data_IF_901951356969
#
_entry.id   IF_901951356969
#
_cell.length_a   1.000
_cell.length_b   1.000
_cell.length_c   1.000
_cell.angle_alpha   90.00
_cell.angle_beta   90.00
_cell.angle_gamma   90.00
#
_symmetry.space_group_name_H-M   'P 1'
#
loop_
_entity.id
_entity.type
_entity.pdbx_description
1 polymer ?
#
# COMPACT_ATOMS: atom_id res chain seq x y z
N UNK A 1 -88.33 155.69 -21.69
CA UNK A 1 -87.44 154.51 -22.47
C UNK A 1 -86.67 154.01 -21.67
N UNK A 2 -86.37 154.53 -20.75
CA UNK A 2 -84.82 153.79 -19.85
C UNK A 2 -85.16 152.35 -19.01
N UNK A 3 -85.92 152.32 -18.58
CA UNK A 3 -86.19 151.23 -18.10
C UNK A 3 -86.03 150.19 -18.54
N UNK A 4 -86.86 149.74 -19.83
CA UNK A 4 -86.16 148.61 -20.88
C UNK A 4 -85.26 148.81 -20.99
N UNK A 5 -84.08 149.75 -21.08
CA UNK A 5 -82.83 149.74 -21.86
C UNK A 5 -81.73 149.50 -20.46
N UNK A 6 -82.48 149.48 -18.96
CA UNK A 6 -81.99 148.75 -18.16
C UNK A 6 -82.04 147.39 -17.43
N UNK A 7 -83.18 146.85 -18.28
CA UNK A 7 -83.71 145.02 -18.47
C UNK A 7 -82.96 144.49 -18.86
N UNK A 8 -83.00 145.15 -20.07
CA UNK A 8 -82.05 144.29 -21.16
C UNK A 8 -80.47 144.05 -21.16
N UNK A 9 -80.07 145.28 -20.13
CA UNK A 9 -78.56 145.77 -19.95
C UNK A 9 -78.19 143.97 -18.43
N UNK A 10 -79.25 143.81 -17.99
CA UNK A 10 -79.29 142.98 -16.68
C UNK A 10 -79.74 141.45 -17.29
N UNK A 11 -80.34 141.49 -18.17
CA UNK A 11 -80.51 140.42 -19.22
C UNK A 11 -78.88 140.16 -20.20
N UNK A 12 -78.78 141.13 -20.67
CA UNK A 12 -77.65 140.58 -21.25
C UNK A 12 -75.83 140.23 -20.24
N UNK A 13 -75.98 141.10 -19.20
CA UNK A 13 -74.94 140.45 -17.91
C UNK A 13 -75.27 139.19 -17.40
N UNK A 14 -76.41 138.86 -17.40
CA UNK A 14 -77.08 137.55 -16.75
C UNK A 14 -76.43 136.15 -18.21
N UNK A 15 -76.73 136.71 -19.68
CA UNK A 15 -76.05 135.95 -21.16
C UNK A 15 -75.10 135.92 -20.86
N UNK A 16 -74.00 136.74 -21.05
CA UNK A 16 -72.33 136.82 -20.61
C UNK A 16 -72.16 136.04 -19.46
N UNK A 17 -72.45 135.93 -18.45
CA UNK A 17 -72.29 135.45 -17.26
C UNK A 17 -72.66 133.80 -17.37
N UNK A 18 -73.51 133.16 -18.04
CA UNK A 18 -73.75 131.90 -18.67
C UNK A 18 -72.77 131.74 -19.70
N UNK A 19 -72.82 132.43 -20.57
CA UNK A 19 -71.55 131.84 -21.64
C UNK A 19 -70.06 132.02 -21.31
N UNK A 20 -69.95 132.56 -19.66
CA UNK A 20 -68.78 132.37 -19.34
C UNK A 20 -68.40 131.41 -18.57
N UNK A 21 -69.96 131.08 -17.66
CA UNK A 21 -70.02 129.66 -16.95
C UNK A 21 -69.82 128.31 -18.32
N UNK A 22 -70.51 128.59 -19.60
CA UNK A 22 -70.57 127.51 -20.14
C UNK A 22 -69.32 127.27 -20.32
N UNK A 23 -68.16 128.32 -21.53
CA UNK A 23 -67.32 127.90 -21.73
C UNK A 23 -66.25 127.58 -20.52
N UNK A 24 -66.07 127.35 -19.19
CA UNK A 24 -65.30 127.24 -18.21
C UNK A 24 -65.91 125.79 -18.28
N UNK A 25 -67.26 125.24 -18.62
CA UNK A 25 -67.54 124.09 -18.39
C UNK A 25 -67.04 122.85 -19.50
N UNK A 26 -66.84 123.89 -20.48
CA UNK A 26 -66.22 123.00 -22.07
C UNK A 26 -65.29 122.86 -21.62
N UNK A 27 -64.31 123.48 -21.03
CA UNK A 27 -62.68 123.65 -20.91
C UNK A 27 -62.64 122.54 -19.66
N UNK A 28 -63.42 122.49 -18.54
CA UNK A 28 -63.42 120.96 -18.06
C UNK A 28 -63.72 119.83 -18.43
N UNK A 29 -64.67 119.88 -19.42
CA UNK A 29 -65.12 118.98 -20.13
C UNK A 29 -64.09 118.07 -20.86
N UNK A 30 -63.48 119.45 -21.81
CA UNK A 30 -62.46 118.56 -22.10
C UNK A 30 -60.95 118.15 -21.49
N UNK A 31 -60.68 118.82 -20.39
CA UNK A 31 -59.91 118.37 -19.23
C UNK A 31 -59.86 116.98 -18.78
N UNK A 32 -61.16 116.41 -18.50
CA UNK A 32 -61.61 115.56 -18.17
C UNK A 32 -61.76 114.03 -19.10
N UNK A 33 -62.28 114.51 -20.49
CA UNK A 33 -62.06 113.82 -21.63
C UNK A 33 -60.49 113.21 -21.77
N UNK A 34 -59.62 114.30 -22.09
CA UNK A 34 -58.09 114.21 -21.86
C UNK A 34 -57.57 112.88 -20.98
N UNK A 35 -58.25 113.68 -20.00
CA UNK A 35 -57.69 112.35 -18.37
C UNK A 35 -58.15 111.11 -18.61
N UNK A 36 -59.61 111.16 -19.29
CA UNK A 36 -60.13 109.42 -19.29
C UNK A 36 -59.40 108.93 -20.69
N UNK A 37 -59.02 109.65 -21.44
CA UNK A 37 -58.49 108.69 -22.61
C UNK A 37 -56.89 108.66 -22.14
N UNK A 38 -56.33 108.77 -21.43
CA UNK A 38 -55.25 108.63 -20.65
C UNK A 38 -55.64 107.71 -20.05
N UNK A 39 -56.52 107.59 -19.28
CA UNK A 39 -56.64 106.69 -18.28
C UNK A 39 -57.45 105.38 -18.93
N UNK A 40 -57.88 105.06 -20.16
CA UNK A 40 -58.06 104.41 -21.05
C UNK A 40 -57.00 103.17 -21.48
N UNK A 41 -55.92 104.43 -21.95
CA UNK A 41 -54.75 103.92 -22.24
C UNK A 41 -53.83 103.53 -21.56
N UNK A 42 -54.07 104.07 -20.26
CA UNK A 42 -53.24 103.08 -19.27
C UNK A 42 -53.77 101.46 -18.81
N UNK A 43 -54.75 101.56 -18.74
CA UNK A 43 -55.83 100.77 -18.57
C UNK A 43 -55.19 99.14 -20.05
N UNK A 44 -55.35 100.10 -21.18
CA UNK A 44 -54.95 99.17 -22.15
C UNK A 44 -53.86 98.62 -22.20
N UNK A 45 -52.48 99.41 -21.98
CA UNK A 45 -51.36 99.00 -21.58
C UNK A 45 -51.63 97.62 -19.94
N UNK A 46 -51.64 98.39 -19.41
CA UNK A 46 -52.00 97.08 -17.78
C UNK A 46 -52.35 95.78 -18.58
N UNK A 47 -53.83 95.70 -19.21
CA UNK A 47 -54.49 94.86 -19.60
C UNK A 47 -53.23 93.77 -20.66
N UNK A 48 -53.11 94.42 -21.43
CA UNK A 48 -51.40 94.05 -22.30
C UNK A 48 -50.75 92.99 -21.64
N UNK A 49 -50.06 93.81 -20.83
CA UNK A 49 -49.36 93.63 -19.67
C UNK A 49 -49.48 92.43 -18.59
N UNK A 50 -50.70 92.21 -18.38
CA UNK A 50 -51.17 91.20 -17.86
C UNK A 50 -51.44 89.41 -18.39
N UNK A 51 -52.03 90.12 -19.77
CA UNK A 51 -52.06 88.67 -20.54
C UNK A 51 -50.51 88.07 -21.09
N UNK A 52 -49.84 88.73 -20.93
CA UNK A 52 -48.00 88.30 -21.16
C UNK A 52 -47.58 87.56 -20.00
N UNK A 53 -48.30 88.59 -18.99
CA UNK A 53 -47.88 87.07 -17.40
C UNK A 53 -48.47 86.47 -17.43
N UNK A 54 -49.97 86.12 -17.98
CA UNK A 54 -50.38 85.08 -17.97
C UNK A 54 -49.73 84.05 -18.97
N UNK A 55 -49.40 84.25 -20.01
CA UNK A 55 -48.36 83.66 -20.29
C UNK A 55 -47.69 83.12 -19.97
N UNK A 56 -46.38 84.05 -19.69
CA UNK A 56 -45.17 83.40 -18.84
C UNK A 56 -45.92 82.42 -18.41
N UNK A 57 -46.48 82.56 -17.39
CA UNK A 57 -46.96 81.91 -16.03
C UNK A 57 -47.46 80.44 -16.45
N UNK A 58 -47.98 80.47 -17.63
CA UNK A 58 -48.61 79.34 -18.48
C UNK A 58 -47.60 78.71 -18.96
N UNK A 59 -46.36 78.94 -19.72
CA UNK A 59 -45.21 78.12 -19.89
C UNK A 59 -44.26 77.90 -18.95
N UNK A 60 -43.71 78.60 -17.53
CA UNK A 60 -43.69 78.26 -16.63
C UNK A 60 -44.21 76.86 -15.89
N UNK A 61 -45.60 77.30 -15.67
CA UNK A 61 -46.17 75.68 -15.48
C UNK A 61 -46.12 74.76 -16.48
N UNK A 62 -45.94 74.34 -17.63
CA UNK A 62 -45.92 73.72 -18.50
C UNK A 62 -44.35 72.86 -17.81
N UNK A 63 -43.20 73.93 -18.16
CA UNK A 63 -41.90 73.27 -17.64
C UNK A 63 -41.64 72.51 -16.23
N UNK A 64 -42.65 73.34 -15.41
CA UNK A 64 -42.34 72.95 -14.27
C UNK A 64 -43.18 71.19 -14.60
N UNK A 65 -44.37 71.02 -14.87
CA UNK A 65 -44.84 69.86 -15.56
C UNK A 65 -43.99 68.91 -15.53
N UNK A 66 -43.30 69.14 -16.89
CA UNK A 66 -42.14 68.48 -17.78
C UNK A 66 -41.23 68.29 -16.72
N UNK A 67 -40.55 69.49 -15.93
CA UNK A 67 -39.45 68.53 -14.83
C UNK A 67 -39.68 67.75 -13.90
N UNK A 68 -40.84 67.90 -13.32
CA UNK A 68 -41.58 66.75 -12.88
C UNK A 68 -41.81 65.54 -12.99
N UNK A 69 -42.14 65.07 -14.46
CA UNK A 69 -42.24 64.10 -15.01
C UNK A 69 -40.74 63.74 -14.72
N UNK A 70 -40.02 64.29 -16.08
CA UNK A 70 -38.64 63.87 -15.92
C UNK A 70 -38.22 63.49 -14.35
N UNK A 71 -38.16 64.00 -13.95
CA UNK A 71 -37.52 63.51 -12.18
C UNK A 71 -38.55 62.37 -11.73
N UNK A 72 -39.31 62.44 -11.99
CA UNK A 72 -40.25 61.31 -11.66
C UNK A 72 -39.73 59.72 -12.69
N UNK A 73 -39.47 59.93 -13.96
CA UNK A 73 -39.30 58.93 -14.37
C UNK A 73 -37.39 58.75 -14.09
N UNK A 74 -36.59 59.58 -13.95
CA UNK A 74 -35.57 59.25 -13.42
C UNK A 74 -35.34 58.75 -12.10
N UNK A 75 -36.36 59.29 -11.32
CA UNK A 75 -36.04 58.25 -9.96
C UNK A 75 -36.79 56.79 -9.65
N UNK A 76 -37.38 56.72 -10.88
CA UNK A 76 -38.31 55.08 -10.89
C UNK A 76 -36.87 54.64 -11.80
N UNK A 77 -36.29 54.86 -13.20
CA UNK A 77 -34.91 53.89 -13.27
C UNK A 77 -33.92 54.06 -11.97
N UNK A 78 -33.49 55.05 -11.34
CA UNK A 78 -32.92 54.73 -10.05
C UNK A 78 -33.17 53.52 -9.56
N UNK A 79 -34.30 53.78 -9.05
CA UNK A 79 -34.64 52.48 -8.14
C UNK A 79 -34.97 50.79 -8.50
N UNK A 80 -35.33 50.83 -10.16
CA UNK A 80 -34.58 49.69 -10.96
C UNK A 80 -33.69 49.13 -10.80
N UNK A 81 -32.56 50.34 -11.23
CA UNK A 81 -31.39 49.50 -11.33
C UNK A 81 -30.52 49.74 -9.87
N UNK A 82 -31.17 50.32 -8.75
CA UNK A 82 -30.30 49.90 -7.62
C UNK A 82 -31.01 48.41 -6.84
N UNK A 83 -32.05 48.03 -7.30
CA UNK A 83 -32.76 46.75 -7.15
C UNK A 83 -32.33 45.64 -7.65
N UNK A 84 -31.70 45.47 -9.23
CA UNK A 84 -30.83 44.96 -9.82
C UNK A 84 -29.64 44.69 -8.57
N UNK A 85 -29.02 45.64 -8.94
CA UNK A 85 -27.75 45.95 -8.35
C UNK A 85 -27.88 44.95 -6.91
N UNK A 86 -28.71 45.63 -6.16
CA UNK A 86 -28.84 44.61 -4.95
C UNK A 86 -29.15 43.45 -4.90
N UNK A 87 -29.73 42.41 -6.13
CA UNK A 87 -29.87 41.41 -6.25
C UNK A 87 -29.14 40.59 -6.95
N UNK A 88 -28.18 41.46 -7.46
CA UNK A 88 -26.70 40.99 -8.32
C UNK A 88 -25.44 40.90 -7.30
N UNK A 89 -25.64 41.84 -5.70
CA UNK A 89 -24.75 41.65 -4.69
C UNK A 89 -24.88 40.07 -3.83
N UNK A 90 -26.35 40.35 -3.98
CA UNK A 90 -26.87 38.92 -3.24
C UNK A 90 -26.49 37.56 -3.37
N UNK A 91 -26.61 37.62 -5.24
CA UNK A 91 -26.58 36.00 -5.60
C UNK A 91 -24.74 36.27 -5.80
N UNK A 92 -24.02 37.26 -5.60
CA UNK A 92 -22.58 36.97 -5.74
C UNK A 92 -22.10 36.40 -3.80
N UNK A 93 -22.80 36.86 -3.11
CA UNK A 93 -22.76 36.81 -1.88
C UNK A 93 -22.86 34.91 -1.21
N UNK A 94 -24.00 34.32 -2.00
CA UNK A 94 -24.46 33.19 -2.02
C UNK A 94 -23.49 32.60 -2.85
N UNK A 95 -23.14 32.45 -3.98
CA UNK A 95 -22.20 32.17 -4.67
C UNK A 95 -20.86 31.78 -4.04
N UNK A 96 -20.27 33.57 -3.65
CA UNK A 96 -19.08 33.18 -2.66
C UNK A 96 -19.45 32.43 -1.10
N UNK A 97 -20.00 32.02 -0.41
CA UNK A 97 -20.80 31.61 0.30
C UNK A 97 -20.17 29.72 0.20
N UNK A 98 -21.26 29.45 -0.92
CA UNK A 98 -20.92 28.34 -1.77
C UNK A 98 -18.97 27.78 -2.02
N UNK A 99 -18.58 28.59 -2.58
CA UNK A 99 -17.17 28.48 -2.86
C UNK A 99 -16.43 27.82 -1.58
N UNK A 100 -16.89 29.21 -0.29
CA UNK A 100 -16.07 29.09 0.62
C UNK A 100 -16.63 27.93 1.40
N UNK A 101 -17.77 27.17 1.29
CA UNK A 101 -17.90 25.99 2.21
C UNK A 101 -16.96 24.73 1.58
N UNK A 102 -17.60 25.16 0.07
CA UNK A 102 -16.02 23.88 -0.76
C UNK A 102 -15.29 23.67 -0.62
N UNK A 103 -14.23 25.08 -0.68
CA UNK A 103 -13.01 25.20 -0.05
C UNK A 103 -13.05 24.23 1.16
N UNK A 104 -13.17 24.56 1.94
CA UNK A 104 -13.29 24.07 3.73
C UNK A 104 -13.73 22.45 3.40
N UNK A 105 -14.50 21.84 2.38
CA UNK A 105 -14.94 20.50 2.57
C UNK A 105 -13.64 19.72 1.55
N UNK A 106 -12.58 20.82 0.99
CA UNK A 106 -11.61 20.27 -0.01
C UNK A 106 -10.25 19.61 1.05
N UNK A 107 -10.34 20.83 2.07
CA UNK A 107 -9.32 21.42 3.12
C UNK A 107 -9.44 20.00 3.85
N UNK A 108 -10.33 19.80 4.21
CA UNK A 108 -10.96 18.25 5.20
C UNK A 108 -10.36 17.39 4.70
N UNK A 109 -10.24 17.07 3.52
CA UNK A 109 -10.27 15.94 2.44
C UNK A 109 -8.64 15.90 2.80
N UNK A 110 -7.95 16.68 2.07
CA UNK A 110 -6.60 16.65 1.46
C UNK A 110 -5.61 16.80 3.32
N UNK A 111 -6.39 17.09 4.54
CA UNK A 111 -5.86 16.47 5.68
C UNK A 111 -5.98 14.94 5.93
N UNK A 112 -7.39 14.41 5.87
CA UNK A 112 -7.53 13.35 5.63
C UNK A 112 -6.58 12.48 4.67
N UNK A 113 -6.43 12.35 3.54
CA UNK A 113 -5.45 11.99 2.62
C UNK A 113 -3.94 11.72 3.50
N UNK A 114 -3.49 13.32 3.98
CA UNK A 114 -2.14 13.42 4.51
C UNK A 114 -1.82 12.64 5.51
N UNK A 115 -3.10 12.40 6.36
CA UNK A 115 -2.87 11.06 7.74
C UNK A 115 -2.49 9.97 7.06
N UNK A 116 -4.00 9.31 5.99
CA UNK A 116 -3.79 8.18 5.25
C UNK A 116 -2.03 7.50 5.00
N UNK A 117 -1.97 8.86 3.96
CA UNK A 117 -0.54 8.82 3.24
C UNK A 117 1.18 8.31 4.45
N UNK A 118 0.43 9.03 5.69
CA UNK A 118 1.53 9.38 6.64
C UNK A 118 1.42 7.84 6.99
N UNK A 119 0.24 7.19 7.32
CA UNK A 119 0.05 5.77 7.81
C UNK A 119 0.99 4.50 6.98
N UNK A 120 0.70 4.93 6.10
CA UNK A 120 0.62 3.81 4.88
C UNK A 120 2.57 4.06 4.54
N UNK A 121 3.31 5.33 4.95
CA UNK A 121 4.75 5.37 4.95
C UNK A 121 5.28 4.91 5.46
N UNK A 122 4.62 4.97 6.97
CA UNK A 122 4.63 4.35 8.33
C UNK A 122 4.66 2.76 8.37
N UNK A 123 4.06 2.50 7.33
CA UNK A 123 4.00 0.61 7.66
C UNK A 123 5.24 0.23 6.49
N UNK A 124 5.19 0.90 5.27
CA UNK A 124 6.21 0.63 4.19
C UNK A 124 7.54 1.15 5.21
N UNK A 125 7.74 1.80 5.81
CA UNK A 125 9.37 1.96 6.66
C UNK A 125 9.58 0.71 7.72
N UNK A 126 8.57 0.21 8.31
CA UNK A 126 8.30 -1.00 9.44
C UNK A 126 9.02 -2.42 8.31
N UNK A 127 8.53 -2.43 7.39
CA UNK A 127 8.33 -3.50 6.39
C UNK A 127 9.85 -3.54 5.94
N UNK A 128 9.96 -2.63 5.52
CA UNK A 128 11.55 -2.25 4.82
C UNK A 128 12.40 -2.43 5.74
N UNK A 129 12.27 -1.97 7.25
CA UNK A 129 13.46 -1.85 7.87
C UNK A 129 13.68 -3.60 8.53
N UNK A 130 12.64 -4.30 8.70
CA UNK A 130 12.31 -5.66 9.12
C UNK A 130 12.62 -6.61 7.97
N UNK A 131 12.78 -6.52 6.50
CA UNK A 131 13.34 -6.74 5.84
C UNK A 131 14.91 -7.48 5.86
N UNK A 132 15.95 -6.49 6.23
CA UNK A 132 16.85 -7.41 6.57
C UNK A 132 17.21 -8.37 7.27
N UNK A 133 16.45 -8.31 8.34
CA UNK A 133 16.30 -9.48 9.66
C UNK A 133 15.74 -10.56 9.14
N UNK A 134 14.87 -10.52 8.48
CA UNK A 134 14.27 -11.73 7.65
C UNK A 134 15.29 -12.35 6.41
N UNK A 135 15.99 -11.66 5.89
CA UNK A 135 17.08 -11.88 5.03
C UNK A 135 18.30 -12.53 5.96
N UNK A 136 18.87 -11.84 7.26
CA UNK A 136 19.95 -12.31 7.93
C UNK A 136 18.99 -13.99 8.00
N UNK A 137 18.22 -14.07 8.68
CA UNK A 137 17.66 -15.53 9.30
C UNK A 137 18.00 -16.27 8.43
N UNK A 138 17.03 -16.33 6.67
CA UNK A 138 17.28 -16.76 5.83
C UNK A 138 18.47 -17.24 5.03
N UNK A 139 19.81 -16.18 5.16
CA UNK A 139 21.07 -16.31 5.27
C UNK A 139 21.53 -17.72 6.48
N UNK A 140 21.18 -17.38 7.37
CA UNK A 140 21.53 -18.53 8.71
C UNK A 140 21.27 -19.86 8.64
N UNK A 141 19.75 -19.82 8.03
CA UNK A 141 18.65 -21.25 7.67
C UNK A 141 19.37 -22.24 6.50
N UNK A 142 19.82 -21.25 5.80
CA UNK A 142 20.81 -22.04 4.71
C UNK A 142 22.09 -22.26 4.87
N UNK A 143 23.13 -21.59 5.61
CA UNK A 143 24.26 -21.86 6.18
C UNK A 143 23.76 -23.38 7.01
N UNK A 144 22.98 -23.37 7.86
CA UNK A 144 22.38 -24.67 8.30
C UNK A 144 22.02 -26.08 7.78
N UNK A 145 21.07 -25.32 7.12
CA UNK A 145 20.97 -26.67 6.10
C UNK A 145 22.12 -27.38 5.22
N UNK A 146 23.10 -26.32 4.22
CA UNK A 146 24.54 -26.57 3.91
C UNK A 146 25.00 -27.72 4.59
N UNK A 147 25.26 -27.14 5.89
CA UNK A 147 26.29 -27.83 7.03
C UNK A 147 25.39 -29.40 7.52
N UNK A 148 24.33 -29.16 7.20
CA UNK A 148 23.88 -30.10 7.68
C UNK A 148 23.68 -31.87 6.41
N UNK A 149 23.23 -31.10 5.45
CA UNK A 149 23.64 -31.92 4.00
C UNK A 149 24.98 -32.53 3.75
N UNK A 150 25.98 -31.77 4.38
CA UNK A 150 27.61 -31.89 4.35
C UNK A 150 27.68 -33.51 5.22
N UNK A 151 27.00 -32.99 6.34
CA UNK A 151 26.64 -34.04 7.53
C UNK A 151 26.50 -35.66 7.05
N UNK A 152 25.28 -35.40 6.18
CA UNK A 152 24.65 -36.59 5.99
C UNK A 152 25.20 -36.99 4.84
N UNK A 153 25.99 -36.55 3.88
CA UNK A 153 27.37 -37.35 3.18
C UNK A 153 28.20 -37.99 3.17
N UNK A 154 28.53 -37.24 4.67
CA UNK A 154 29.86 -38.33 4.99
C UNK A 154 29.66 -39.19 5.69
N UNK A 155 28.09 -39.46 6.84
CA UNK A 155 27.62 -40.16 7.04
C UNK A 155 27.39 -41.69 6.03
N UNK A 156 26.55 -41.12 5.11
CA UNK A 156 26.52 -42.18 3.52
C UNK A 156 27.88 -42.97 3.56
N UNK A 157 28.70 -42.11 3.14
CA UNK A 157 29.69 -42.64 2.78
C UNK A 157 30.60 -43.77 3.72
N UNK A 158 29.99 -43.33 5.32
CA UNK A 158 31.12 -43.99 6.31
C UNK A 158 30.23 -45.47 6.51
N UNK A 159 28.80 -45.22 6.29
CA UNK A 159 27.84 -46.30 6.38
C UNK A 159 28.48 -47.33 5.09
N UNK A 160 28.36 -46.98 3.87
CA UNK A 160 29.19 -47.58 2.83
C UNK A 160 30.66 -48.59 2.75
N UNK A 161 31.18 -47.63 3.30
CA UNK A 161 32.47 -47.87 3.85
C UNK A 161 32.51 -49.45 4.69
N UNK A 162 31.47 -48.98 5.57
CA UNK A 162 31.32 -50.36 6.82
C UNK A 162 30.89 -51.50 5.49
N UNK A 163 29.87 -51.01 5.01
CA UNK A 163 29.45 -52.42 4.27
C UNK A 163 29.99 -53.22 3.73
N UNK A 164 31.12 -52.24 3.17
CA UNK A 164 32.26 -52.76 1.74
C UNK A 164 33.31 -53.75 2.58
N UNK A 165 33.42 -53.02 4.09
CA UNK A 165 34.32 -53.97 4.54
C UNK A 165 33.82 -55.15 5.35
N UNK A 166 32.74 -55.20 5.82
CA UNK A 166 31.99 -56.45 6.10
C UNK A 166 31.97 -57.27 4.91
N UNK A 167 31.69 -56.84 3.59
CA UNK A 167 31.65 -57.74 2.63
C UNK A 167 32.28 -58.37 2.48
N UNK A 168 33.73 -57.84 2.18
CA UNK A 168 35.27 -58.44 2.33
C UNK A 168 35.39 -59.06 3.26
N UNK A 169 35.44 -59.32 4.01
CA UNK A 169 35.61 -60.09 5.53
C UNK A 169 34.59 -61.42 5.37
N UNK A 170 33.68 -61.16 5.25
CA UNK A 170 32.30 -62.42 5.00
C UNK A 170 32.96 -63.02 3.44
N UNK A 171 33.56 -62.51 2.61
CA UNK A 171 33.91 -63.46 1.57
C UNK A 171 35.62 -64.20 1.92
N UNK A 172 35.97 -63.80 2.35
CA UNK A 172 37.28 -64.24 3.10
C UNK A 172 37.37 -65.40 4.13
N UNK A 173 36.10 -65.70 4.62
CA UNK A 173 35.86 -66.63 5.41
C UNK A 173 34.98 -67.24 4.98
N UNK A 174 34.55 -67.01 3.94
CA UNK A 174 33.78 -68.26 3.13
C UNK A 174 35.12 -68.63 2.28
N UNK A 175 35.96 -68.62 2.24
CA UNK A 175 37.24 -69.23 1.37
C UNK A 175 38.00 -69.99 2.47
N UNK A 176 37.98 -69.06 3.57
CA UNK A 176 39.23 -70.34 4.94
C UNK A 176 37.65 -71.35 4.89
N UNK A 177 36.26 -71.01 5.23
CA UNK A 177 34.90 -72.10 5.75
C UNK A 177 35.57 -73.35 4.38
N UNK A 178 35.60 -72.68 3.17
CA UNK A 178 35.76 -73.87 2.12
C UNK A 178 37.04 -74.72 2.58
N UNK A 179 38.15 -74.31 2.96
CA UNK A 179 39.61 -75.09 3.09
C UNK A 179 39.47 -75.59 3.99
N UNK A 180 38.74 -75.33 5.20
CA UNK A 180 39.00 -76.21 6.54
C UNK A 180 37.75 -76.97 6.24
N UNK A 181 36.79 -77.23 5.39
CA UNK A 181 35.75 -78.14 5.09
C UNK A 181 36.40 -79.48 4.18
N UNK A 182 37.11 -78.87 2.95
CA UNK A 182 38.27 -79.47 2.32
C UNK A 182 39.48 -80.29 3.54
N UNK A 183 39.73 -79.67 4.48
CA UNK A 183 40.76 -79.99 4.89
C UNK A 183 40.29 -81.32 5.77
N UNK A 184 39.28 -81.05 6.76
CA UNK A 184 38.55 -82.19 7.43
C UNK A 184 38.27 -83.58 6.80
N UNK A 185 37.83 -82.98 5.25
CA UNK A 185 37.53 -84.29 4.38
C UNK A 185 38.79 -84.96 4.51
N UNK A 186 39.80 -84.51 3.90
CA UNK A 186 41.14 -84.90 3.55
C UNK A 186 41.59 -85.76 4.69
N UNK A 187 41.00 -85.38 6.36
CA UNK A 187 42.19 -85.72 7.55
C UNK A 187 40.89 -86.78 7.71
N UNK A 188 40.06 -86.95 7.29
CA UNK A 188 38.89 -88.06 7.08
C UNK A 188 39.55 -89.21 6.69
N UNK A 189 40.12 -88.91 5.72
CA UNK A 189 40.55 -89.52 4.32
C UNK A 189 42.28 -90.10 5.13
N UNK A 190 42.81 -90.04 5.74
CA UNK A 190 44.38 -89.72 6.50
C UNK A 190 43.95 -90.89 7.34
N UNK A 191 42.83 -90.81 8.19
CA UNK A 191 42.66 -91.32 9.77
C UNK A 191 42.25 -92.85 8.88
N UNK A 192 41.44 -92.96 8.13
CA UNK A 192 40.77 -94.21 7.05
C UNK A 192 42.26 -94.87 6.64
N UNK A 193 42.76 -94.38 5.82
CA UNK A 193 44.31 -95.10 5.62
C UNK A 193 45.12 -95.44 6.69
N UNK A 194 45.44 -94.23 7.82
CA UNK A 194 46.18 -94.99 8.78
C UNK A 194 45.82 -96.03 9.87
N UNK A 195 44.17 -96.11 9.98
CA UNK A 195 43.67 -97.74 10.40
C UNK A 195 43.93 -98.43 9.71
N UNK A 196 43.57 -98.28 8.62
CA UNK A 196 43.89 -99.68 7.26
C UNK A 196 45.43 -100.05 7.94
N UNK A 197 46.02 -99.05 7.61
CA UNK A 197 47.79 -99.63 7.58
C UNK A 197 47.98 -100.34 9.42
N UNK A 198 47.51 -99.13 10.30
CA UNK A 198 48.03 -100.48 11.24
C UNK A 198 46.82 -101.63 11.77
N UNK A 199 45.63 -101.97 11.29
CA UNK A 199 45.33 -103.37 11.08
C UNK A 199 45.94 -104.16 10.18
N UNK A 200 46.36 -103.84 8.84
CA UNK A 200 47.92 -104.31 8.01
C UNK A 200 48.84 -104.81 9.12
N UNK A 201 49.36 -103.84 9.66
CA UNK A 201 50.52 -104.14 10.59
C UNK A 201 50.22 -104.86 11.63
N UNK A 202 49.40 -105.06 12.17
CA UNK A 202 48.56 -105.62 13.44
C UNK A 202 49.12 -107.12 12.53
N UNK A 203 48.19 -107.44 12.09
CA UNK A 203 47.89 -109.00 11.25
C UNK A 203 49.90 -109.25 10.55
N UNK A 204 50.23 -108.27 9.74
CA UNK A 204 51.94 -108.91 9.92
C UNK A 204 52.74 -108.92 10.98
N UNK A 205 52.52 -108.18 11.94
CA UNK A 205 53.54 -108.94 13.13
C UNK A 205 52.95 -109.55 13.93
N UNK A 206 51.64 -110.24 14.06
CA UNK A 206 50.96 -111.35 14.24
C UNK A 206 51.20 -112.99 13.78
N UNK A 207 51.63 -112.83 12.11
CA UNK A 207 51.76 -113.92 11.50
C UNK A 207 52.88 -113.91 11.33
N UNK A 208 53.78 -112.95 10.75
CA UNK A 208 55.65 -113.44 10.46
C UNK A 208 56.35 -112.61 11.35
N UNK A 209 56.30 -112.13 12.38
CA UNK A 209 56.90 -111.45 13.22
C UNK A 209 57.60 -110.60 12.85
N UNK A 210 59.21 -109.84 12.92
CA UNK A 210 59.97 -108.68 12.53
C UNK A 210 60.43 -109.07 10.88
N UNK A 211 59.30 -108.82 10.21
CA UNK A 211 59.96 -109.09 8.84
C UNK A 211 59.93 -107.71 8.00
N UNK A 212 60.45 -107.37 6.87
CA UNK A 212 60.84 -105.91 6.27
C UNK A 212 59.61 -105.33 5.40
N UNK A 213 58.05 -106.66 5.40
CA UNK A 213 56.87 -106.20 5.21
C UNK A 213 56.53 -105.52 5.91
N UNK A 214 56.71 -105.64 7.67
CA UNK A 214 56.66 -104.94 9.28
C UNK A 214 57.35 -103.94 8.96
N UNK A 215 58.18 -103.73 8.81
CA UNK A 215 59.36 -102.32 8.70
C UNK A 215 58.92 -101.29 7.89
N UNK A 216 58.57 -101.71 6.30
CA UNK A 216 57.72 -100.84 5.56
C UNK A 216 56.15 -100.28 6.18
N UNK A 217 55.95 -100.92 6.34
CA UNK A 217 54.19 -100.63 7.01
C UNK A 217 54.29 -99.85 8.60
N UNK A 218 55.60 -99.57 9.32
CA UNK A 218 55.60 -98.80 10.57
C UNK A 218 56.51 -97.59 9.72
N UNK A 219 57.23 -97.57 8.78
CA UNK A 219 57.28 -96.13 8.02
C UNK A 219 56.00 -95.77 7.11
N UNK A 220 55.50 -96.50 7.04
CA UNK A 220 53.85 -95.77 6.41
C UNK A 220 52.75 -95.27 7.76
N UNK A 221 53.07 -95.94 8.95
CA UNK A 221 52.46 -96.03 9.65
C UNK A 221 52.89 -94.53 9.97
N UNK A 222 54.36 -94.00 10.47
CA UNK A 222 54.64 -92.94 11.01
C UNK A 222 54.50 -91.54 10.02
N UNK A 223 54.49 -91.76 8.84
CA UNK A 223 54.51 -91.25 7.43
C UNK A 223 52.93 -90.69 7.80
N UNK A 224 51.52 -91.34 7.85
CA UNK A 224 50.50 -91.01 7.87
C UNK A 224 50.28 -89.94 9.02
N UNK A 225 50.89 -91.06 10.29
CA UNK A 225 50.52 -89.83 11.59
C UNK A 225 51.27 -88.77 11.42
N UNK A 226 51.99 -88.42 10.84
CA UNK A 226 53.06 -87.22 10.50
C UNK A 226 52.16 -86.08 10.18
N UNK A 227 51.33 -86.90 8.63
CA UNK A 227 51.01 -85.94 7.65
C UNK A 227 49.25 -85.48 8.65
N UNK A 228 48.84 -86.57 8.85
CA UNK A 228 47.23 -86.39 9.69
C UNK A 228 48.03 -85.13 11.38
N UNK A 229 48.68 -85.71 12.05
CA UNK A 229 48.69 -84.13 13.01
C UNK A 229 49.58 -82.92 12.43
N UNK A 230 50.08 -82.69 11.33
CA UNK A 230 49.87 -82.02 10.45
C UNK A 230 48.76 -81.11 10.03
N UNK A 231 48.08 -82.07 9.34
CA UNK A 231 46.54 -81.77 8.73
C UNK A 231 45.96 -81.22 10.05
N UNK A 232 45.93 -81.94 11.28
CA UNK A 232 45.09 -81.33 12.49
C UNK A 232 45.32 -80.11 12.68
N UNK A 233 46.63 -79.69 12.78
CA UNK A 233 47.45 -78.23 13.63
C UNK A 233 47.06 -77.12 12.35
N UNK A 234 46.85 -77.52 11.20
CA UNK A 234 46.43 -76.70 10.03
C UNK A 234 44.71 -76.11 10.07
N UNK A 235 43.73 -77.08 10.72
CA UNK A 235 42.66 -76.98 11.08
C UNK A 235 42.41 -76.28 12.46
N UNK A 236 43.02 -76.57 13.13
CA UNK A 236 43.19 -75.62 14.47
C UNK A 236 43.25 -74.49 14.25
N UNK A 237 44.63 -73.38 13.56
CA UNK A 237 44.88 -72.42 12.61
C UNK A 237 43.93 -72.30 12.32
N UNK A 238 42.61 -72.68 11.33
CA UNK A 238 42.37 -71.89 10.39
C UNK A 238 40.83 -72.12 11.07
N UNK A 239 40.12 -72.70 12.12
CA UNK A 239 39.69 -72.46 12.99
C UNK A 239 39.66 -71.60 13.94
N UNK A 240 40.77 -71.08 14.59
CA UNK A 240 41.25 -69.80 14.74
C UNK A 240 41.05 -68.59 14.20
N UNK A 241 41.57 -68.62 13.30
CA UNK A 241 41.38 -67.79 12.15
C UNK A 241 39.77 -67.32 11.76
N UNK A 242 39.20 -68.19 11.67
CA UNK A 242 37.59 -67.96 11.33
C UNK A 242 37.06 -67.69 12.59
N UNK A 243 37.30 -67.70 14.05
CA UNK A 243 36.48 -67.37 15.14
C UNK A 243 37.04 -65.72 15.36
N UNK A 244 38.50 -65.14 14.98
CA UNK A 244 38.31 -63.90 14.71
C UNK A 244 37.67 -63.39 13.96
N UNK A 245 37.85 -63.81 12.79
CA UNK A 245 36.98 -62.95 11.53
C UNK A 245 35.73 -62.77 12.12
N UNK A 246 35.23 -63.30 12.32
CA UNK A 246 33.42 -63.87 13.14
C UNK A 246 33.42 -62.77 13.81
N UNK A 247 34.22 -62.53 14.99
CA UNK A 247 34.34 -61.56 16.12
C UNK A 247 34.53 -59.89 15.60
N UNK A 248 35.53 -59.97 14.40
CA UNK A 248 35.48 -58.59 13.84
C UNK A 248 34.35 -58.09 12.83
N UNK A 249 33.88 -59.20 12.25
CA UNK A 249 32.22 -59.17 11.68
C UNK A 249 31.50 -58.54 12.64
N UNK A 250 31.19 -59.11 13.80
CA UNK A 250 30.24 -58.36 14.70
C UNK A 250 30.84 -57.46 15.50
N UNK A 251 32.00 -56.78 15.59
CA UNK A 251 32.56 -55.40 16.02
C UNK A 251 31.84 -54.40 14.73
N UNK A 252 32.37 -54.62 13.46
CA UNK A 252 31.42 -53.77 12.46
C UNK A 252 29.97 -54.15 12.42
N UNK A 253 29.15 -55.01 12.81
CA UNK A 253 27.79 -54.22 13.00
C UNK A 253 27.37 -53.76 14.20
N UNK A 254 28.51 -53.87 14.92
CA UNK A 254 27.75 -52.90 16.16
C UNK A 254 28.44 -51.79 16.22
N UNK A 255 29.69 -50.98 15.32
CA UNK A 255 29.73 -50.00 14.97
C UNK A 255 28.49 -49.28 13.57
N UNK A 256 28.23 -50.31 12.96
CA UNK A 256 27.39 -49.83 11.77
C UNK A 256 26.08 -48.92 12.80
N UNK A 257 25.16 -50.05 13.48
CA UNK A 257 24.09 -50.00 14.62
C UNK A 257 24.54 -48.72 15.56
N UNK A 258 25.70 -48.74 15.75
CA UNK A 258 26.36 -47.03 16.66
C UNK A 258 25.65 -45.78 16.19
N UNK A 259 26.50 -46.19 14.72
CA UNK A 259 26.58 -44.61 13.90
C UNK A 259 24.70 -45.03 13.04
N UNK A 260 24.15 -45.52 13.20
CA UNK A 260 22.62 -45.43 13.06
C UNK A 260 21.94 -45.00 14.07
N UNK A 261 22.44 -45.23 15.19
CA UNK A 261 21.26 -45.13 16.68
C UNK A 261 21.89 -43.51 16.82
N UNK A 262 23.44 -43.22 16.81
CA UNK A 262 23.86 -42.13 16.26
C UNK A 262 22.90 -40.99 15.81
N UNK A 263 22.64 -41.52 14.49
CA UNK A 263 22.26 -40.57 13.43
C UNK A 263 20.52 -40.72 13.95
N UNK A 264 20.00 -41.69 14.22
CA UNK A 264 18.51 -41.38 14.99
C UNK A 264 18.39 -40.19 15.98
N UNK A 265 19.59 -40.39 16.62
CA UNK A 265 19.35 -38.99 18.07
C UNK A 265 19.64 -37.94 17.70
N UNK A 266 20.50 -37.70 16.37
CA UNK A 266 20.85 -36.54 16.16
C UNK A 266 19.42 -35.76 14.98
N UNK A 267 18.83 -36.49 14.20
CA UNK A 267 17.22 -36.71 13.87
C UNK A 267 16.42 -36.22 14.82
N UNK A 268 16.51 -36.67 15.82
CA UNK A 268 15.23 -37.06 17.01
C UNK A 268 15.47 -35.53 17.87
N UNK A 269 17.03 -35.32 18.01
CA UNK A 269 17.38 -33.90 18.99
C UNK A 269 16.66 -32.50 17.96
N UNK A 270 17.01 -33.07 16.75
CA UNK A 270 16.69 -31.26 16.03
C UNK A 270 15.39 -31.60 15.94
N UNK A 271 14.11 -32.41 15.82
CA UNK A 271 12.63 -32.31 16.05
C UNK A 271 12.42 -31.05 17.26
N UNK A 272 13.17 -31.74 18.56
CA UNK A 272 12.62 -30.88 19.41
C UNK A 272 12.88 -29.48 19.98
N UNK A 273 14.38 -28.92 19.46
CA UNK A 273 14.43 -27.52 19.58
C UNK A 273 13.84 -26.84 18.11
N UNK A 274 12.99 -27.48 17.18
CA UNK A 274 12.60 -26.71 16.19
C UNK A 274 11.08 -26.19 16.56
N UNK A 275 10.33 -26.45 17.68
CA UNK A 275 8.93 -25.70 18.28
C UNK A 275 9.25 -25.37 19.59
N UNK A 276 9.85 -24.23 19.41
CA UNK A 276 9.41 -23.21 20.70
C UNK A 276 8.24 -22.02 20.10
N UNK A 277 7.10 -22.03 19.91
CA UNK A 277 6.03 -21.40 19.66
C UNK A 277 6.81 -19.70 20.44
N UNK A 278 6.51 -18.58 20.10
CA UNK A 278 7.07 -17.53 20.26
C UNK A 278 5.63 -17.20 20.70
#
# INVERSE_FOLDING_TARGET
MDCKLMELSIYLEELKMKRDQVAQLDVELSRLNLGLIEKESELHAKTAHCRQLELKLAKSNQELKKMIDDIGALTKSYQQETCRQEAAILDYAEKLRKVQMEKQCLTLKIGHFEKEIKEVYGHVRTVVEGLPKLHDQQESLAECLQAFETKQLKLIETCEMIQIYASRIQKEAEGKWKIAQESRANQNVLEKKLCVTEAQLRVVEGDLGKSDTAGLLRKQKESLSHQLEMSKQREDKLRLDLGREREEKLDLQRKHEQVLNQLAHYLSSEQKETIRPA
#
